data_IF_182851727795
#
_entry.id   IF_182851727795
#
_cell.length_a   1.000
_cell.length_b   1.000
_cell.length_c   1.000
_cell.angle_alpha   90.00
_cell.angle_beta   90.00
_cell.angle_gamma   90.00
#
_symmetry.space_group_name_H-M   'P 1'
#
loop_
_entity.id
_entity.type
_entity.pdbx_description
1 polymer ?
#
# COMPACT_ATOMS: atom_id res chain seq x y z
N UNK A 1 -10.95 2.01 6.93
CA UNK A 1 -9.45 1.82 7.03
C UNK A 1 -8.31 2.95 6.51
N UNK A 2 -7.43 2.80 6.33
CA UNK A 2 -6.85 4.00 5.92
C UNK A 2 -6.53 3.88 4.73
N UNK A 3 -6.55 2.72 3.47
CA UNK A 3 -6.76 2.64 2.35
C UNK A 3 -7.95 2.64 1.56
N UNK A 4 -9.49 3.02 2.71
CA UNK A 4 -10.57 3.45 2.19
C UNK A 4 -10.92 4.36 1.48
N UNK A 5 -11.97 4.74 0.87
CA UNK A 5 -12.44 6.16 0.35
C UNK A 5 -13.87 6.53 1.55
N UNK A 6 -13.86 7.70 1.71
CA UNK A 6 -14.95 7.95 2.47
C UNK A 6 -15.96 8.72 1.51
N UNK A 7 -17.33 8.53 1.05
CA UNK A 7 -17.72 9.11 0.46
C UNK A 7 -18.34 10.70 0.99
N UNK A 8 -17.82 11.72 0.30
CA UNK A 8 -18.35 13.17 1.33
C UNK A 8 -19.56 13.72 0.93
N UNK A 9 -20.10 12.79 0.01
CA UNK A 9 -21.29 13.30 -0.19
C UNK A 9 -22.22 12.43 1.05
N UNK A 10 -22.22 11.45 1.58
CA UNK A 10 -23.06 11.29 2.36
C UNK A 10 -22.13 11.35 3.91
N UNK A 11 -21.13 11.65 3.66
CA UNK A 11 -20.06 12.02 5.31
C UNK A 11 -19.50 13.31 5.23
N UNK A 12 -20.10 14.87 5.08
CA UNK A 12 -19.46 15.71 4.86
C UNK A 12 -19.15 16.28 5.96
N UNK A 13 -19.29 16.22 7.18
CA UNK A 13 -18.63 16.02 8.56
C UNK A 13 -17.71 15.45 8.88
N UNK A 14 -17.92 13.79 8.24
CA UNK A 14 -16.42 13.25 8.35
C UNK A 14 -15.24 13.68 7.58
N UNK A 15 -15.70 14.09 6.32
CA UNK A 15 -14.62 14.39 5.71
C UNK A 15 -13.76 15.95 5.93
N UNK A 16 -14.49 16.59 6.50
CA UNK A 16 -14.30 17.75 7.37
C UNK A 16 -13.24 17.48 8.36
N UNK A 17 -13.66 16.73 8.82
CA UNK A 17 -12.69 16.26 10.38
C UNK A 17 -11.49 15.58 9.67
N UNK A 18 -11.08 14.99 8.72
CA UNK A 18 -10.24 13.91 8.21
C UNK A 18 -9.34 15.45 7.70
N UNK A 19 -9.51 16.57 7.16
CA UNK A 19 -8.89 17.80 7.06
C UNK A 19 -8.59 18.35 8.03
N UNK A 20 -9.21 18.07 9.21
CA UNK A 20 -8.33 18.92 10.36
C UNK A 20 -7.56 18.01 11.15
N UNK A 21 -7.75 16.77 10.67
CA UNK A 21 -6.29 16.04 10.96
C UNK A 21 -5.29 15.74 10.22
N UNK A 22 -5.46 16.35 8.82
CA UNK A 22 -4.30 16.55 8.25
C UNK A 22 -3.43 18.01 8.51
N UNK A 23 -4.08 18.80 8.60
CA UNK A 23 -3.15 20.06 9.30
C UNK A 23 -2.43 19.93 11.08
N UNK A 24 -3.57 18.44 11.86
CA UNK A 24 -2.75 18.29 12.90
C UNK A 24 -1.41 17.45 12.89
N UNK A 25 -2.03 16.06 11.46
CA UNK A 25 -0.53 15.47 11.33
C UNK A 25 0.71 16.44 10.64
N UNK A 26 0.17 17.13 9.64
CA UNK A 26 1.16 18.50 8.94
C UNK A 26 2.45 18.89 10.34
N UNK A 27 1.50 19.16 10.72
CA UNK A 27 2.04 20.25 12.38
C UNK A 27 2.76 19.40 13.25
N UNK A 28 2.32 18.33 13.49
CA UNK A 28 3.32 17.35 14.56
C UNK A 28 4.35 16.11 13.82
N UNK A 29 4.14 16.50 12.35
CA UNK A 29 4.81 15.66 11.58
C UNK A 29 6.59 16.38 11.48
N UNK A 30 6.19 17.81 11.24
CA UNK A 30 7.36 18.99 11.24
C UNK A 30 8.33 19.00 12.10
N UNK A 31 7.87 18.30 13.52
CA UNK A 31 9.35 18.26 14.58
C UNK A 31 8.90 16.81 15.13
N UNK A 32 8.81 16.04 14.31
CA UNK A 32 8.95 14.29 14.80
C UNK A 32 10.06 13.73 13.94
N UNK A 33 10.57 12.87 14.67
CA UNK A 33 11.94 12.22 14.04
C UNK A 33 11.03 11.13 12.85
N UNK A 34 9.53 10.71 12.58
CA UNK A 34 9.18 10.76 11.61
C UNK A 34 9.52 11.64 9.99
N UNK A 35 9.86 12.71 10.12
CA UNK A 35 9.51 13.90 9.11
C UNK A 35 9.53 13.45 7.92
N UNK A 36 11.20 13.12 7.76
CA UNK A 36 12.17 12.08 7.00
C UNK A 36 11.85 11.25 5.91
N UNK A 37 10.30 10.36 6.38
CA UNK A 37 9.56 9.20 5.90
C UNK A 37 8.30 9.37 5.15
N UNK A 38 8.49 10.99 5.44
CA UNK A 38 6.86 11.50 4.47
C UNK A 38 7.84 12.99 3.20
N UNK A 39 7.45 12.74 2.21
CA UNK A 39 7.42 13.61 1.22
C UNK A 39 6.27 14.41 0.95
N UNK A 40 5.59 15.44 2.09
CA UNK A 40 4.42 16.29 1.33
C UNK A 40 4.72 16.76 -0.04
N UNK A 41 2.88 16.60 -0.80
CA UNK A 41 2.96 17.71 -1.67
C UNK A 41 3.14 19.06 -1.30
N UNK A 42 3.31 19.38 -2.36
CA UNK A 42 3.35 21.59 -2.62
C UNK A 42 3.37 21.04 -4.32
N UNK A 43 2.35 21.84 -4.41
CA UNK A 43 1.14 22.45 -5.60
C UNK A 43 2.56 22.80 -6.96
N UNK A 44 3.31 23.73 -5.75
CA UNK A 44 4.33 24.18 -6.64
C UNK A 44 5.71 23.88 -6.62
N UNK A 45 5.82 23.01 -6.32
CA UNK A 45 7.03 21.70 -5.75
C UNK A 45 7.04 20.37 -6.60
N UNK A 46 7.82 19.93 -7.62
CA UNK A 46 8.12 18.46 -7.67
C UNK A 46 8.40 16.93 -6.29
N UNK A 47 7.53 16.57 -6.27
CA UNK A 47 7.56 14.87 -5.30
C UNK A 47 9.00 14.52 -5.68
N UNK A 48 10.01 14.08 -5.26
CA UNK A 48 11.39 13.34 -5.67
C UNK A 48 10.62 11.23 -5.49
N UNK A 49 10.13 11.77 -4.16
CA UNK A 49 9.12 10.40 -4.02
C UNK A 49 7.91 9.82 -4.44
N UNK A 50 7.02 10.87 -5.71
CA UNK A 50 6.14 10.05 -5.89
C UNK A 50 6.40 10.38 -7.48
N UNK A 51 5.76 9.18 -8.14
CA UNK A 51 6.16 8.42 -9.96
C UNK A 51 5.66 10.13 -10.52
N UNK A 52 6.38 10.05 -12.13
CA UNK A 52 6.15 11.38 -12.89
C UNK A 52 4.62 11.57 -13.41
N UNK A 53 3.79 10.17 -13.44
CA UNK A 53 2.37 10.83 -13.57
C UNK A 53 1.89 11.26 -12.18
N UNK A 54 2.35 11.21 -10.96
CA UNK A 54 1.46 12.13 -10.03
C UNK A 54 1.88 13.50 -9.94
N UNK A 55 3.20 13.62 -10.47
CA UNK A 55 4.01 14.95 -10.58
C UNK A 55 3.14 15.91 -11.69
N UNK A 56 3.02 14.76 -12.99
CA UNK A 56 2.39 15.75 -14.05
C UNK A 56 0.88 16.27 -13.63
N UNK A 57 -0.12 15.11 -13.30
CA UNK A 57 -1.49 15.02 -12.70
C UNK A 57 -1.71 15.65 -11.68
N UNK A 58 -1.10 16.02 -10.60
CA UNK A 58 -1.22 16.17 -9.86
C UNK A 58 -2.23 16.45 -8.55
N UNK A 59 -3.22 14.77 -8.78
CA UNK A 59 -4.48 14.70 -8.55
C UNK A 59 -4.78 12.72 -8.38
N UNK A 60 -5.78 12.58 -7.79
CA UNK A 60 -6.14 11.41 -7.86
C UNK A 60 -6.82 11.35 -9.43
N UNK A 61 -6.46 10.23 -10.29
CA UNK A 61 -7.13 9.47 -11.64
C UNK A 61 -8.59 8.81 -10.64
N UNK A 62 -9.56 9.42 -11.94
CA UNK A 62 -10.86 8.80 -11.57
C UNK A 62 -11.44 8.19 -13.00
N UNK A 63 -11.48 6.77 -13.10
CA UNK A 63 -11.96 6.07 -13.96
C UNK A 63 -10.47 5.59 -15.21
N UNK A 64 -10.86 5.48 -16.27
CA UNK A 64 -9.71 5.02 -17.01
C UNK A 64 -8.63 5.53 -17.91
N UNK A 65 -9.10 7.18 -17.92
CA UNK A 65 -8.59 7.81 -18.62
C UNK A 65 -6.97 8.54 -18.31
N UNK A 66 -6.75 8.29 -17.24
CA UNK A 66 -5.34 8.70 -15.98
C UNK A 66 -4.70 7.74 -15.39
N UNK A 67 -5.53 7.19 -15.06
CA UNK A 67 -5.07 5.66 -14.14
C UNK A 67 -4.45 4.80 -15.03
N UNK A 68 -3.15 4.45 -14.49
CA UNK A 68 -2.46 3.40 -14.84
C UNK A 68 -1.94 3.68 -16.41
N UNK A 69 -1.97 2.56 -17.43
CA UNK A 69 -1.52 3.23 -18.89
C UNK A 69 -2.63 3.94 -19.17
N UNK A 70 -3.58 4.54 -18.81
CA UNK A 70 -4.45 5.66 -19.48
C UNK A 70 -3.79 6.64 -19.80
N UNK A 71 -3.23 6.92 -18.96
CA UNK A 71 -2.51 8.86 -19.21
C UNK A 71 -1.47 8.93 -20.35
N UNK A 72 -0.84 7.55 -20.47
CA UNK A 72 0.13 7.99 -21.60
C UNK A 72 -0.62 7.91 -23.41
N UNK A 73 -1.47 6.79 -22.96
CA UNK A 73 -2.64 6.98 -24.42
C UNK A 73 -3.52 7.99 -24.42
N UNK A 74 -3.82 9.00 -23.47
CA UNK A 74 -4.35 10.11 -23.10
C UNK A 74 -4.31 11.30 -24.30
N UNK A 75 -4.81 11.09 -25.38
CA UNK A 75 -4.60 12.47 -26.09
C UNK A 75 -4.61 13.66 -25.43
N UNK A 76 -4.87 14.21 -24.97
CA UNK A 76 -5.05 15.55 -24.22
C UNK A 76 -3.31 15.78 -23.58
N UNK A 77 -3.27 14.75 -22.76
CA UNK A 77 -1.75 14.56 -22.01
C UNK A 77 -0.69 14.97 -23.28
N UNK A 78 -0.58 13.90 -23.97
CA UNK A 78 0.02 13.73 -25.18
C UNK A 78 0.53 15.56 -25.94
N UNK A 79 -0.90 16.01 -26.11
CA UNK A 79 -0.64 17.39 -26.56
C UNK A 79 0.04 18.37 -25.61
N UNK A 80 -0.09 18.34 -24.12
CA UNK A 80 0.40 19.36 -22.92
C UNK A 80 1.90 18.61 -23.50
N UNK A 81 2.40 17.31 -23.41
CA UNK A 81 3.68 17.41 -23.26
C UNK A 81 4.56 17.65 -24.39
N UNK A 82 3.73 17.80 -26.07
CA UNK A 82 3.99 18.24 -27.00
C UNK A 82 4.16 19.76 -26.96
N UNK A 83 3.29 20.41 -26.59
CA UNK A 83 3.48 21.87 -26.55
C UNK A 83 4.78 22.34 -24.99
N UNK A 84 5.00 21.99 -24.44
CA UNK A 84 5.96 22.01 -23.69
C UNK A 84 7.27 20.82 -23.98
N UNK A 85 7.46 20.70 -24.90
CA UNK A 85 8.22 19.78 -25.90
C UNK A 85 8.90 18.85 -24.56
N UNK A 86 8.07 18.15 -24.11
CA UNK A 86 9.11 16.93 -22.66
C UNK A 86 8.89 15.40 -23.38
N UNK A 87 7.75 15.24 -24.64
CA UNK A 87 7.41 14.29 -25.21
C UNK A 87 8.41 13.37 -25.54
N UNK A 88 9.81 13.84 -26.36
CA UNK A 88 11.12 13.79 -26.67
C UNK A 88 11.82 12.36 -25.19
N UNK A 89 11.94 13.79 -24.00
CA UNK A 89 12.82 13.60 -23.22
C UNK A 89 12.08 12.48 -22.48
N UNK A 90 10.73 12.15 -22.19
CA UNK A 90 9.98 11.49 -21.48
C UNK A 90 10.14 9.88 -22.49
N UNK A 91 9.93 9.73 -23.76
CA UNK A 91 10.23 8.74 -24.07
C UNK A 91 11.88 8.19 -24.41
N UNK A 92 12.92 8.48 -24.44
CA UNK A 92 14.17 8.47 -24.20
C UNK A 92 14.14 8.17 -22.31
N UNK A 93 13.86 8.46 -21.61
CA UNK A 93 13.80 8.31 -20.54
C UNK A 93 12.90 6.89 -20.24
N UNK A 94 11.58 6.68 -20.92
CA UNK A 94 11.12 5.27 -20.97
C UNK A 94 12.14 4.52 -21.75
N UNK A 95 12.54 4.72 -22.70
CA UNK A 95 13.68 3.75 -23.60
C UNK A 95 15.06 3.46 -22.73
N UNK A 96 15.51 4.39 -21.79
CA UNK A 96 16.45 4.12 -20.69
C UNK A 96 15.90 2.84 -19.45
N UNK A 97 14.23 3.29 -18.99
CA UNK A 97 14.25 1.84 -18.07
C UNK A 97 14.15 0.87 -18.57
N UNK A 98 13.29 0.48 -20.12
CA UNK A 98 13.33 -0.63 -21.16
C UNK A 98 14.16 -1.03 -21.14
N UNK A 99 15.74 -0.47 -21.50
CA UNK A 99 17.42 -0.90 -21.58
C UNK A 99 17.13 -1.78 -20.46
N UNK A 100 17.53 -0.78 -18.90
CA UNK A 100 17.85 -1.31 -17.68
C UNK A 100 17.34 -2.58 -17.48
N UNK A 101 15.63 -2.57 -17.36
CA UNK A 101 15.21 -3.69 -17.63
C UNK A 101 15.47 -5.48 -18.38
N UNK A 102 15.78 -4.48 -19.58
CA UNK A 102 16.20 -6.26 -20.22
C UNK A 102 17.48 -6.85 -19.96
N UNK A 103 18.14 -5.81 -19.57
CA UNK A 103 19.94 -5.67 -19.28
C UNK A 103 19.36 -6.58 -17.72
N UNK A 104 18.54 -6.16 -16.82
CA UNK A 104 18.84 -6.81 -15.66
C UNK A 104 18.43 -8.21 -15.31
N UNK A 105 17.19 -8.39 -16.52
CA UNK A 105 16.45 -9.20 -17.10
C UNK A 105 16.68 -10.77 -17.59
N UNK A 106 18.32 -9.86 -18.46
CA UNK A 106 18.64 -10.63 -19.39
C UNK A 106 19.02 -12.62 -18.91
N UNK A 107 18.55 -13.40 -19.42
CA UNK A 107 18.54 -15.21 -18.64
C UNK A 107 17.63 -15.41 -17.34
N UNK A 108 16.78 -14.91 -17.31
CA UNK A 108 16.11 -15.05 -16.08
C UNK A 108 14.90 -16.33 -16.82
N UNK A 109 14.19 -17.03 -15.93
CA UNK A 109 12.97 -17.47 -16.49
C UNK A 109 11.79 -16.57 -16.08
N UNK A 110 10.91 -16.17 -16.96
CA UNK A 110 9.45 -15.50 -16.74
C UNK A 110 9.05 -15.57 -15.79
N UNK A 111 8.65 -16.66 -15.05
CA UNK A 111 8.14 -16.73 -13.39
C UNK A 111 9.39 -16.94 -12.28
N UNK A 112 10.07 -16.15 -12.96
CA UNK A 112 11.56 -15.76 -11.84
C UNK A 112 10.97 -14.36 -10.47
N UNK A 113 10.63 -14.54 -9.53
CA UNK A 113 10.24 -13.83 -8.38
C UNK A 113 10.82 -12.44 -8.52
N UNK A 114 11.90 -12.26 -9.38
CA UNK A 114 12.54 -10.92 -9.29
C UNK A 114 11.63 -10.04 -10.19
N UNK A 115 10.86 -10.50 -11.20
CA UNK A 115 9.84 -9.63 -11.98
C UNK A 115 8.56 -9.01 -11.19
N UNK A 116 8.25 -10.27 -9.95
CA UNK A 116 7.07 -9.33 -9.64
C UNK A 116 7.60 -8.31 -8.47
N UNK A 117 8.56 -8.44 -8.02
CA UNK A 117 9.55 -7.87 -7.18
C UNK A 117 10.15 -6.50 -7.67
N UNK A 118 10.87 -6.54 -8.62
CA UNK A 118 11.45 -5.13 -9.66
C UNK A 118 11.11 -4.97 -10.84
N UNK A 119 10.28 -5.37 -11.41
CA UNK A 119 10.08 -5.29 -12.94
C UNK A 119 9.03 -3.79 -13.36
N UNK A 120 8.86 -2.89 -13.66
CA UNK A 120 7.68 -2.31 -14.26
C UNK A 120 7.38 -2.92 -15.89
N UNK A 121 7.91 -3.94 -16.52
CA UNK A 121 7.55 -4.69 -17.46
C UNK A 121 7.37 -6.34 -17.09
N UNK A 122 6.42 -6.87 -17.43
CA UNK A 122 6.28 -8.56 -17.75
C UNK A 122 6.76 -9.18 -18.56
N UNK A 123 7.48 -10.15 -17.96
CA UNK A 123 8.82 -11.17 -18.90
C UNK A 123 7.84 -11.23 -20.24
N UNK A 124 6.53 -11.33 -20.59
CA UNK A 124 6.37 -11.41 -21.89
C UNK A 124 6.47 -10.54 -22.57
N UNK A 125 5.98 -8.72 -22.07
CA UNK A 125 6.73 -7.38 -22.93
C UNK A 125 8.01 -7.29 -23.42
N UNK A 126 8.66 -7.62 -22.40
CA UNK A 126 10.32 -7.61 -22.37
C UNK A 126 10.60 -7.74 -24.22
N UNK A 127 10.33 -8.66 -25.00
CA UNK A 127 10.66 -8.74 -25.98
C UNK A 127 9.79 -8.03 -26.93
N UNK A 128 8.82 -7.17 -26.69
CA UNK A 128 7.84 -6.24 -27.65
C UNK A 128 8.90 -4.89 -26.90
N UNK A 129 9.77 -4.52 -25.85
CA UNK A 129 10.24 -3.30 -25.76
C UNK A 129 11.77 -3.63 -26.06
N UNK A 130 12.70 -4.56 -26.27
CA UNK A 130 13.37 -5.41 -27.59
C UNK A 130 13.17 -4.80 -28.76
N UNK A 131 12.05 -5.00 -28.76
CA UNK A 131 11.69 -4.69 -30.98
C UNK A 131 11.89 -2.92 -30.57
N UNK A 132 10.79 -2.22 -30.08
CA UNK A 132 10.87 -0.97 -29.75
C UNK A 132 12.56 -0.30 -30.22
N UNK A 133 13.06 -0.75 -28.79
CA UNK A 133 14.64 -0.12 -28.84
C UNK A 133 15.27 -0.25 -29.99
N UNK A 134 15.05 -1.18 -30.92
CA UNK A 134 16.10 -1.63 -31.99
C UNK A 134 14.89 -0.40 -33.39
N UNK A 135 13.81 -0.58 -33.19
CA UNK A 135 13.21 0.46 -33.95
C UNK A 135 13.85 1.78 -33.71
N UNK A 136 14.01 2.34 -32.52
CA UNK A 136 14.52 3.47 -32.09
C UNK A 136 15.72 4.20 -32.34
N UNK A 137 16.76 2.78 -32.63
CA UNK A 137 17.94 3.37 -32.86
C UNK A 137 17.93 3.85 -34.12
N UNK A 138 17.37 2.41 -35.15
CA UNK A 138 17.19 2.85 -36.39
C UNK A 138 16.95 4.35 -36.96
N UNK A 139 15.43 4.59 -36.52
CA UNK A 139 14.79 5.86 -37.18
C UNK A 139 14.81 7.31 -36.04
N UNK A 140 15.55 7.19 -34.69
CA UNK A 140 14.92 8.27 -33.76
C UNK A 140 13.63 8.01 -33.07
N UNK A 141 14.13 8.24 -31.97
CA UNK A 141 12.96 8.67 -30.78
C UNK A 141 11.73 9.60 -31.55
N UNK A 142 11.90 10.33 -32.42
CA UNK A 142 11.10 11.15 -33.21
C UNK A 142 9.99 11.05 -34.29
N UNK A 143 10.85 9.68 -34.36
CA UNK A 143 10.17 8.64 -35.71
C UNK A 143 9.46 7.75 -35.11
N UNK A 144 9.41 7.16 -33.58
CA UNK A 144 8.85 6.53 -33.77
C UNK A 144 7.15 6.74 -33.59
N UNK A 145 5.90 5.71 -34.03
CA UNK A 145 4.66 5.93 -34.28
C UNK A 145 3.96 4.84 -32.69
N UNK A 146 2.51 5.32 -32.95
CA UNK A 146 2.18 4.90 -32.05
C UNK A 146 1.77 2.73 -32.55
N UNK A 147 1.88 1.81 -30.98
CA UNK A 147 1.60 2.26 -29.84
C UNK A 147 2.98 2.39 -29.67
N UNK A 148 4.24 1.56 -29.90
CA UNK A 148 5.50 2.28 -29.64
C UNK A 148 5.61 3.35 -28.38
N UNK A 149 5.22 4.46 -29.04
CA UNK A 149 5.14 6.01 -27.68
C UNK A 149 4.82 5.56 -27.01
N UNK A 150 3.47 5.30 -26.57
CA UNK A 150 2.65 5.18 -25.51
C UNK A 150 3.34 4.08 -24.89
N UNK A 151 3.85 3.15 -25.04
CA UNK A 151 4.35 1.74 -24.23
C UNK A 151 6.03 2.70 -23.56
N UNK A 152 6.31 3.39 -24.17
CA UNK A 152 7.86 3.89 -23.51
C UNK A 152 7.18 4.81 -22.58
N UNK A 153 6.00 6.12 -23.23
CA UNK A 153 5.72 6.95 -21.91
C UNK A 153 4.90 6.62 -20.82
N UNK A 154 4.19 5.27 -20.99
CA UNK A 154 3.73 4.60 -19.80
C UNK A 154 4.65 4.26 -18.87
N UNK A 155 5.84 3.70 -19.56
CA UNK A 155 7.20 3.26 -18.37
C UNK A 155 7.68 4.88 -17.47
N UNK A 156 8.05 5.64 -18.69
CA UNK A 156 8.83 6.91 -17.84
C UNK A 156 7.51 7.31 -16.51
N UNK A 157 6.51 7.37 -16.88
CA UNK A 157 5.26 7.65 -15.82
C UNK A 157 5.16 6.98 -14.57
N UNK A 158 5.75 5.71 -14.83
CA UNK A 158 5.94 4.81 -13.44
C UNK A 158 7.31 5.27 -12.56
N UNK A 159 7.99 6.05 -13.20
CA UNK A 159 9.48 6.51 -12.66
C UNK A 159 9.06 7.17 -11.25
N UNK A 160 10.19 6.88 -9.71
CA UNK A 160 10.11 7.76 -9.16
C UNK A 160 11.85 8.60 -8.95
N UNK A 161 11.57 9.60 -8.99
CA UNK A 161 12.87 10.02 -9.45
C UNK A 161 14.17 9.60 -8.05
N UNK A 162 13.51 9.67 -6.98
CA UNK A 162 14.37 9.54 -5.64
C UNK A 162 14.66 7.78 -5.54
N UNK A 163 13.96 6.67 -6.69
CA UNK A 163 14.19 5.54 -6.12
C UNK A 163 15.23 5.10 -7.28
N UNK A 164 15.22 5.79 -8.53
CA UNK A 164 15.32 4.64 -10.14
C UNK A 164 16.65 5.20 -10.02
N UNK A 165 17.69 4.62 -10.87
CA UNK A 165 19.10 4.93 -10.33
C UNK A 165 19.36 5.53 -11.59
N UNK A 166 18.79 6.13 -13.13
CA UNK A 166 18.68 6.34 -13.95
C UNK A 166 19.74 7.89 -14.00
N UNK A 167 19.38 8.68 -13.34
CA UNK A 167 19.61 10.32 -13.48
C UNK A 167 19.20 10.75 -14.71
N UNK A 168 17.77 10.51 -15.20
CA UNK A 168 17.18 10.79 -15.75
C UNK A 168 16.32 11.73 -16.35
N UNK A 169 16.03 12.29 -14.21
CA UNK A 169 15.18 12.92 -14.27
C UNK A 169 15.83 14.39 -13.26
N UNK A 170 16.68 14.77 -14.24
CA UNK A 170 17.26 16.45 -13.31
C UNK A 170 16.13 17.24 -13.34
N UNK A 171 16.95 18.34 -12.38
CA UNK A 171 16.53 19.47 -11.79
C UNK A 171 15.42 20.00 -12.90
N UNK A 172 16.09 20.39 -14.10
CA UNK A 172 15.46 20.92 -15.45
C UNK A 172 13.92 20.21 -15.97
N UNK A 173 14.07 18.58 -16.24
CA UNK A 173 13.17 17.87 -16.36
C UNK A 173 11.96 18.10 -15.33
N UNK A 174 12.55 18.08 -13.69
CA UNK A 174 11.46 18.63 -12.88
C UNK A 174 10.92 19.62 -13.32
N UNK A 175 11.64 20.66 -13.42
CA UNK A 175 10.78 22.37 -13.58
C UNK A 175 9.80 21.86 -14.77
N UNK A 176 10.19 21.43 -16.20
CA UNK A 176 9.20 21.14 -16.95
C UNK A 176 8.04 20.34 -16.46
N UNK A 177 8.03 19.56 -15.98
CA UNK A 177 6.67 18.46 -15.60
C UNK A 177 6.39 19.28 -14.55
N UNK A 178 6.76 20.16 -14.05
CA UNK A 178 5.57 21.60 -13.37
C UNK A 178 4.79 22.06 -14.19
N UNK A 179 5.63 23.36 -15.24
CA UNK A 179 5.22 23.62 -16.39
C UNK A 179 3.88 22.97 -17.06
N UNK A 180 4.30 21.50 -17.41
CA UNK A 180 3.05 20.79 -18.01
C UNK A 180 2.08 19.95 -16.97
N UNK A 181 2.34 20.42 -15.63
CA UNK A 181 1.36 20.06 -14.37
C UNK A 181 0.53 21.35 -14.67
N UNK A 182 1.18 22.53 -14.77
CA UNK A 182 0.15 23.54 -14.74
C UNK A 182 -0.39 24.10 -16.00
N UNK A 183 -0.02 23.44 -17.20
CA UNK A 183 -0.97 23.48 -18.32
C UNK A 183 -1.92 22.51 -18.13
N UNK A 184 -1.56 21.29 -18.03
CA UNK A 184 -2.31 19.94 -17.88
C UNK A 184 -3.20 20.53 -16.96
N UNK A 185 -3.43 21.25 -15.76
CA UNK A 185 -4.43 21.76 -14.92
C UNK A 185 -5.52 22.62 -15.89
N UNK A 186 -4.55 23.83 -16.46
CA UNK A 186 -5.60 25.31 -17.00
C UNK A 186 -6.20 24.57 -17.80
N UNK A 187 -5.94 23.84 -19.03
CA UNK A 187 -5.82 23.43 -20.48
C UNK A 187 -7.15 22.41 -20.40
N UNK A 188 -7.33 21.80 -18.82
CA UNK A 188 -8.01 20.04 -19.11
C UNK A 188 -9.45 20.27 -19.84
N UNK A 189 -9.85 19.61 -20.84
CA UNK A 189 -11.26 19.91 -21.28
C UNK A 189 -13.04 19.41 -20.50
N UNK A 190 -13.30 19.80 -20.61
CA UNK A 190 -14.66 19.93 -19.82
C UNK A 190 -15.12 18.41 -19.20
N UNK A 191 -14.95 17.36 -20.89
CA UNK A 191 -14.94 16.28 -20.59
C UNK A 191 -14.64 15.18 -19.84
N UNK A 192 -13.12 15.87 -19.56
CA UNK A 192 -11.97 15.02 -18.66
C UNK A 192 -11.96 15.70 -17.10
N UNK A 193 -12.66 16.79 -17.26
CA UNK A 193 -12.95 17.14 -15.34
C UNK A 193 -13.07 16.20 -14.11
N UNK A 194 -14.05 15.44 -15.01
CA UNK A 194 -14.23 14.61 -13.84
C UNK A 194 -13.50 13.13 -14.02
N UNK A 195 -12.68 12.89 -14.57
CA UNK A 195 -11.86 11.94 -14.49
C UNK A 195 -10.39 12.33 -13.87
N UNK A 196 -10.33 13.34 -13.04
CA UNK A 196 -9.26 13.57 -11.89
C UNK A 196 -10.10 14.35 -11.40
N UNK A 197 -9.33 14.61 -9.47
CA UNK A 197 -9.82 14.87 -8.48
C UNK A 197 -8.47 15.87 -8.62
N UNK A 198 -8.34 17.21 -7.98
CA UNK A 198 -7.23 17.24 -8.07
C UNK A 198 -6.91 17.36 -6.73
N UNK A 199 -5.39 17.26 -6.05
CA UNK A 199 -4.79 17.86 -4.71
C UNK A 199 -5.13 18.99 -4.36
N UNK A 200 -5.66 19.24 -3.43
CA UNK A 200 -5.74 20.61 -3.04
C UNK A 200 -5.19 20.49 -1.16
N UNK A 201 -4.35 21.56 -0.83
CA UNK A 201 -4.33 21.21 0.70
C UNK A 201 -5.16 21.51 1.78
N UNK A 202 -6.45 22.73 0.87
CA UNK A 202 -7.59 23.07 1.89
C UNK A 202 -8.96 22.52 1.40
N UNK A 203 -8.88 21.27 0.82
CA UNK A 203 -9.95 20.55 0.18
C UNK A 203 -9.66 19.01 0.48
N UNK A 204 -10.94 18.17 0.79
CA UNK A 204 -10.84 17.03 0.66
C UNK A 204 -10.89 15.93 -0.76
N UNK A 205 -9.85 15.27 -0.89
CA UNK A 205 -10.27 14.54 -2.33
C UNK A 205 -11.29 13.13 -2.10
N UNK A 206 -12.12 13.26 -2.62
CA UNK A 206 -13.22 12.04 -2.54
C UNK A 206 -12.66 10.52 -3.18
N UNK A 207 -11.88 10.60 -4.50
CA UNK A 207 -11.01 9.82 -5.07
C UNK A 207 -9.93 9.38 -4.15
N UNK A 208 -9.07 9.86 -3.48
CA UNK A 208 -8.37 9.65 -2.10
C UNK A 208 -8.95 9.05 -1.21
N UNK A 209 -7.81 8.03 -0.63
CA UNK A 209 -8.10 7.34 0.20
C UNK A 209 -8.29 8.21 1.61
N UNK A 210 -8.70 7.58 2.46
CA UNK A 210 -8.51 8.19 4.16
C UNK A 210 -6.91 8.36 4.61
N UNK A 211 -6.07 7.29 4.39
CA UNK A 211 -4.64 7.62 4.59
C UNK A 211 -3.92 8.90 3.61
N UNK A 212 -3.87 8.97 1.75
CA UNK A 212 -3.60 10.12 1.12
C UNK A 212 -4.37 11.52 1.35
N UNK A 213 -5.67 11.38 1.62
CA UNK A 213 -5.61 12.62 2.33
C UNK A 213 -5.41 13.27 4.16
N UNK A 214 -5.23 12.29 4.74
CA UNK A 214 -4.06 12.97 6.10
C UNK A 214 -3.35 12.96 6.00
N UNK A 215 -2.46 12.27 5.10
CA UNK A 215 -1.30 12.63 4.82
C UNK A 215 -0.56 13.62 3.69
N UNK A 216 -1.45 13.82 3.01
CA UNK A 216 -1.54 14.59 2.19
C UNK A 216 -0.02 15.18 1.34
N UNK A 217 1.13 13.76 1.13
CA UNK A 217 1.94 13.46 0.43
C UNK A 217 2.46 12.30 0.58
N UNK A 218 3.82 11.55 0.20
CA UNK A 218 4.25 10.06 -0.26
C UNK A 218 4.92 9.63 0.84
N UNK A 219 4.51 8.62 1.46
CA UNK A 219 6.03 7.84 2.12
C UNK A 219 7.17 7.59 1.63
N UNK A 220 8.05 7.83 1.48
CA UNK A 220 8.85 7.45 1.67
C UNK A 220 9.45 6.35 1.47
N UNK A 221 9.86 5.30 0.39
CA UNK A 221 10.23 4.21 0.47
C UNK A 221 11.96 3.79 0.44
N UNK A 222 12.11 2.88 1.42
CA UNK A 222 13.69 2.38 1.52
C UNK A 222 14.23 1.65 3.03
N UNK A 223 13.19 2.27 3.43
CA UNK A 223 13.12 2.41 4.84
C UNK A 223 12.68 1.06 5.69
N UNK A 224 13.04 0.14 6.08
CA UNK A 224 13.08 -0.94 6.83
C UNK A 224 12.11 -0.80 8.04
N UNK A 225 10.54 -1.11 7.94
CA UNK A 225 9.43 -0.60 8.93
C UNK A 225 8.91 0.85 8.65
N UNK A 226 9.53 1.62 8.02
CA UNK A 226 8.95 3.19 7.49
C UNK A 226 7.37 3.25 7.60
N UNK A 227 7.37 2.80 6.48
CA UNK A 227 5.63 2.59 6.41
C UNK A 227 4.80 2.35 7.22
N UNK A 228 5.14 1.14 8.04
CA UNK A 228 4.29 0.94 9.01
C UNK A 228 4.56 2.25 10.38
N UNK A 229 5.27 2.66 10.87
CA UNK A 229 5.70 3.90 11.65
C UNK A 229 4.31 4.82 11.06
N UNK A 230 5.22 4.95 10.43
CA UNK A 230 4.08 6.58 9.26
C UNK A 230 2.39 6.25 9.65
N UNK A 231 2.40 4.79 9.08
CA UNK A 231 0.80 4.08 9.50
C UNK A 231 0.55 4.18 10.78
N UNK A 232 1.07 3.77 11.39
CA UNK A 232 0.93 3.67 13.08
C UNK A 232 0.88 5.29 14.01
N UNK A 233 1.39 6.69 13.03
CA UNK A 233 1.45 7.80 13.44
C UNK A 233 0.40 8.09 13.05
N UNK A 234 -0.27 8.10 11.71
CA UNK A 234 -1.69 8.59 11.31
C UNK A 234 -2.63 8.01 12.14
N UNK A 235 -2.65 6.37 12.50
CA UNK A 235 -3.62 5.89 13.34
C UNK A 235 -4.07 6.51 14.79
N UNK A 236 -2.50 7.08 15.48
CA UNK A 236 -2.96 7.53 16.43
C UNK A 236 -3.32 9.16 16.74
N UNK A 237 -2.52 9.63 15.61
CA UNK A 237 -3.61 11.13 15.51
C UNK A 237 -5.27 10.89 15.00
N UNK A 238 -5.58 10.10 14.59
CA UNK A 238 -6.71 9.97 13.90
C UNK A 238 -8.03 9.60 15.38
N UNK A 239 -7.28 7.82 15.95
CA UNK A 239 -7.61 8.43 17.28
C UNK A 239 -7.69 9.18 18.20
N UNK A 240 -6.09 10.17 18.81
CA UNK A 240 -6.66 11.11 19.49
C UNK A 240 -7.60 11.94 18.82
N UNK A 241 -8.25 12.43 18.03
CA UNK A 241 -8.79 13.47 17.54
C UNK A 241 -10.40 12.38 17.53
N UNK A 242 -10.86 11.61 18.02
CA UNK A 242 -11.82 10.61 18.19
C UNK A 242 -12.57 10.18 16.70
N UNK A 243 -10.97 9.63 15.76
CA UNK A 243 -11.93 9.40 14.36
C UNK A 243 -11.65 8.34 13.95
N UNK A 244 -11.52 7.28 15.31
CA UNK A 244 -11.50 5.98 15.07
C UNK A 244 -12.63 5.55 14.58
N UNK A 245 -13.93 5.84 14.97
CA UNK A 245 -14.92 5.01 14.13
C UNK A 245 -14.83 5.29 13.20
N UNK A 246 -15.18 6.67 12.68
CA UNK A 246 -14.64 7.21 10.76
C UNK A 246 -13.87 6.22 10.16
N UNK A 247 -13.15 5.90 10.42
CA UNK A 247 -11.94 4.88 10.44
C UNK A 247 -12.04 3.38 9.83
N UNK A 248 -13.28 2.91 11.06
CA UNK A 248 -13.36 1.60 11.16
C UNK A 248 -14.96 1.57 10.15
N UNK A 249 -15.85 2.50 10.38
CA UNK A 249 -16.54 2.25 9.37
C UNK A 249 -15.97 2.80 7.60
N UNK A 250 -15.57 3.27 7.33
CA UNK A 250 -14.75 3.56 6.07
C UNK A 250 -14.17 2.36 5.86
N UNK A 251 -13.57 1.22 6.85
CA UNK A 251 -12.67 -0.02 6.45
C UNK A 251 -14.10 -0.93 6.49
N UNK A 252 -15.32 -0.81 7.04
CA UNK A 252 -16.41 -2.22 7.08
C UNK A 252 -17.23 -2.13 5.16
N UNK A 253 -16.93 -1.07 4.57
CA UNK A 253 -17.35 -0.63 3.20
C UNK A 253 -16.06 -1.20 1.97
N UNK A 254 -14.82 -1.72 2.50
CA UNK A 254 -13.96 -1.60 2.17
C UNK A 254 -14.19 -2.61 0.83
N UNK A 255 -14.27 -3.26 -0.59
CA UNK A 255 -14.53 -3.87 -1.18
C UNK A 255 -13.20 -5.45 -1.21
N UNK A 256 -13.87 -6.23 -0.53
CA UNK A 256 -12.77 -7.76 -0.36
C UNK A 256 -12.82 -8.21 -1.32
N UNK A 257 -14.11 -8.23 -2.68
CA UNK A 257 -13.91 -9.55 -3.71
C UNK A 257 -14.54 -10.86 -3.04
N UNK A 258 -15.29 -11.50 -4.19
CA UNK A 258 -16.30 -12.80 -3.48
C UNK A 258 -15.06 -13.36 -2.89
N UNK A 259 -15.48 -14.13 -2.05
CA UNK A 259 -15.17 -14.88 -0.40
C UNK A 259 -13.93 -13.99 0.01
N UNK A 260 -13.92 -12.77 -0.16
CA UNK A 260 -12.75 -12.17 0.21
C UNK A 260 -11.43 -12.46 -0.13
N UNK A 261 -11.55 -12.19 -1.34
CA UNK A 261 -10.01 -12.73 -2.18
C UNK A 261 -9.54 -11.54 -2.46
N UNK A 262 -9.61 -10.27 -1.89
CA UNK A 262 -8.73 -9.23 -1.51
C UNK A 262 -8.18 -9.16 -0.01
N UNK A 263 -8.70 -9.68 0.88
CA UNK A 263 -7.83 -10.05 1.91
C UNK A 263 -6.58 -10.30 1.91
N UNK A 264 -5.62 -10.24 3.25
CA UNK A 264 -4.66 -11.25 3.20
C UNK A 264 -5.22 -12.63 3.77
N UNK A 265 -4.28 -13.36 4.23
CA UNK A 265 -4.45 -14.65 4.97
C UNK A 265 -4.76 -13.99 6.81
N UNK A 266 -4.10 -13.54 6.83
CA UNK A 266 -3.99 -12.48 8.22
C UNK A 266 -5.40 -11.72 8.70
N UNK A 267 -5.61 -11.09 7.63
CA UNK A 267 -6.85 -10.19 7.57
C UNK A 267 -8.28 -11.43 7.71
N UNK A 268 -8.10 -12.48 6.66
CA UNK A 268 -9.29 -13.36 6.93
C UNK A 268 -9.61 -13.98 7.86
N UNK A 269 -8.00 -14.23 8.68
CA UNK A 269 -7.99 -15.45 9.77
C UNK A 269 -8.75 -14.06 10.66
N UNK A 270 -8.35 -13.08 11.44
CA UNK A 270 -8.61 -11.79 11.93
C UNK A 270 -10.24 -11.89 11.95
N UNK A 271 -10.69 -11.74 10.71
CA UNK A 271 -11.96 -11.47 10.55
C UNK A 271 -12.93 -12.71 10.54
N UNK A 272 -12.52 -14.41 10.63
CA UNK A 272 -13.10 -15.32 11.31
C UNK A 272 -13.57 -15.15 12.85
N UNK A 273 -12.52 -15.11 13.24
CA UNK A 273 -12.12 -14.95 14.74
C UNK A 273 -13.41 -14.02 15.39
N UNK A 274 -13.03 -12.51 14.70
CA UNK A 274 -13.81 -11.43 15.44
C UNK A 274 -15.43 -11.91 14.93
N UNK A 275 -16.14 -12.50 13.32
CA UNK A 275 -17.33 -13.46 13.35
C UNK A 275 -17.63 -14.03 14.42
N UNK A 276 -16.47 -15.06 14.68
CA UNK A 276 -17.04 -16.28 16.28
C UNK A 276 -17.32 -15.29 17.41
N UNK A 277 -16.46 -14.55 17.58
CA UNK A 277 -16.72 -13.24 18.79
C UNK A 277 -18.39 -13.17 19.26
N UNK A 278 -18.37 -12.33 17.34
CA UNK A 278 -19.91 -11.79 17.61
C UNK A 278 -20.70 -12.56 17.85
N UNK A 279 -20.91 -13.83 17.38
CA UNK A 279 -21.59 -14.97 17.63
C UNK A 279 -22.02 -15.11 18.99
N UNK A 280 -21.27 -14.70 20.19
CA UNK A 280 -21.26 -14.80 21.45
C UNK A 280 -21.72 -15.91 22.34
N UNK A 281 -20.97 -17.04 21.52
CA UNK A 281 -20.45 -18.73 22.15
C UNK A 281 -20.59 -18.92 23.50
N UNK A 282 -21.23 -19.91 23.72
CA UNK A 282 -20.80 -19.74 25.59
C UNK A 282 -19.32 -20.80 25.09
N UNK A 283 -18.63 -21.40 24.52
CA UNK A 283 -17.68 -21.91 23.96
C UNK A 283 -17.23 -21.92 22.76
N UNK A 284 -15.71 -21.47 22.52
CA UNK A 284 -15.31 -21.33 21.56
C UNK A 284 -13.47 -21.87 21.43
N UNK A 285 -13.63 -22.79 20.00
CA UNK A 285 -12.37 -23.44 20.01
C UNK A 285 -11.99 -22.88 18.90
N UNK A 286 -10.45 -22.40 18.99
CA UNK A 286 -9.67 -21.97 18.61
C UNK A 286 -8.15 -23.45 18.06
N UNK A 287 -7.98 -23.66 16.39
CA UNK A 287 -7.24 -24.62 16.07
C UNK A 287 -6.77 -24.23 14.76
N UNK A 288 -5.55 -23.66 15.38
CA UNK A 288 -4.65 -23.46 14.17
C UNK A 288 -4.61 -21.63 13.89
N UNK A 289 -5.74 -21.05 14.71
CA UNK A 289 -6.63 -20.01 13.94
C UNK A 289 -5.16 -18.72 14.13
N UNK A 290 -4.46 -18.73 14.71
CA UNK A 290 -3.77 -17.86 14.55
C UNK A 290 -1.82 -17.99 13.89
N UNK A 291 -2.05 -18.74 13.57
CA UNK A 291 -0.75 -19.72 13.04
C UNK A 291 -0.04 -18.55 12.04
N UNK A 292 -1.01 -17.63 11.49
CA UNK A 292 -0.46 -16.58 10.69
C UNK A 292 -0.35 -15.79 11.12
N UNK A 293 -0.28 -15.08 12.29
CA UNK A 293 -0.11 -13.78 13.35
C UNK A 293 1.24 -13.56 13.69
N UNK A 294 1.95 -12.93 13.38
CA UNK A 294 2.97 -12.61 14.40
C UNK A 294 2.81 -12.06 16.00
N UNK A 295 4.18 -12.96 16.53
CA UNK A 295 3.88 -13.36 17.81
C UNK A 295 3.22 -11.94 19.01
N UNK A 296 3.70 -11.24 18.96
CA UNK A 296 3.03 -9.69 19.49
C UNK A 296 1.45 -9.58 19.39
N UNK A 297 0.91 -10.06 17.88
CA UNK A 297 -0.60 -9.88 17.68
C UNK A 297 -0.87 -10.89 18.07
N UNK A 298 -0.37 -11.90 18.33
CA UNK A 298 -1.00 -13.01 18.78
C UNK A 298 -1.14 -13.16 20.35
N UNK A 299 -0.11 -12.62 21.04
CA UNK A 299 -0.63 -12.58 22.29
C UNK A 299 -1.43 -10.84 22.61
N UNK A 300 -1.17 -9.97 21.85
CA UNK A 300 -2.53 -9.13 22.22
C UNK A 300 -3.66 -9.76 21.97
N UNK A 301 -3.84 -10.61 21.04
CA UNK A 301 -5.39 -11.16 20.76
C UNK A 301 -5.85 -12.16 21.74
N UNK A 302 -4.92 -12.84 22.00
CA UNK A 302 -5.02 -13.51 23.57
C UNK A 302 -5.74 -12.67 24.44
N UNK A 303 -5.12 -12.19 24.86
CA UNK A 303 -5.28 -10.95 25.81
C UNK A 303 -7.02 -10.67 25.82
N UNK A 304 -7.67 -9.54 24.74
CA UNK A 304 -8.25 -9.48 24.66
C UNK A 304 -9.61 -10.88 24.04
N UNK A 305 -9.24 -11.85 23.80
CA UNK A 305 -10.49 -13.02 23.69
C UNK A 305 -10.55 -13.18 24.94
N UNK A 306 -9.38 -13.42 26.02
CA UNK A 306 -9.63 -13.96 27.29
C UNK A 306 -10.34 -13.02 28.35
N UNK A 307 -10.30 -11.33 28.12
CA UNK A 307 -10.62 -10.79 28.79
C UNK A 307 -12.30 -10.56 28.40
N UNK A 308 -12.80 -10.67 26.68
CA UNK A 308 -14.13 -11.23 26.34
C UNK A 308 -14.81 -12.01 26.72
N UNK A 309 -13.95 -13.91 27.21
CA UNK A 309 -14.72 -14.86 27.31
C UNK A 309 -14.43 -14.67 29.09
N UNK A 310 -14.17 -14.07 29.75
CA UNK A 310 -13.28 -14.11 31.38
C UNK A 310 -15.12 -14.94 31.88
N UNK A 311 -16.22 -14.88 31.17
CA UNK A 311 -17.47 -15.83 31.79
C UNK A 311 -17.98 -16.79 31.08
N UNK A 312 -16.70 -17.40 30.08
CA UNK A 312 -17.21 -18.41 28.99
C UNK A 312 -15.88 -18.87 28.89
N UNK A 313 -16.07 -20.40 27.58
CA UNK A 313 -14.84 -21.03 27.55
C UNK A 313 -14.23 -21.30 26.60
N UNK A 314 -13.24 -20.55 26.49
CA UNK A 314 -12.19 -20.78 25.27
C UNK A 314 -10.88 -22.25 25.68
N UNK A 315 -10.97 -22.98 24.48
CA UNK A 315 -10.20 -23.66 24.01
C UNK A 315 -9.30 -23.55 22.68
N UNK A 316 -8.12 -23.39 23.00
CA UNK A 316 -7.17 -22.74 22.04
C UNK A 316 -5.88 -24.38 22.27
N UNK A 317 -5.70 -24.62 20.60
CA UNK A 317 -4.98 -25.58 20.14
C UNK A 317 -3.41 -24.65 20.13
N UNK A 318 -2.69 -23.94 20.70
CA UNK A 318 -1.26 -23.14 20.72
C UNK A 318 0.03 -23.65 19.41
N UNK A 319 0.84 -22.99 18.30
CA UNK A 319 1.58 -23.20 17.85
C UNK A 319 2.68 -22.77 18.32
N UNK A 320 2.04 -21.80 20.00
CA UNK A 320 3.70 -21.79 20.53
C UNK A 320 3.72 -21.98 22.08
N UNK A 321 4.16 -23.11 22.24
CA UNK A 321 4.17 -23.46 23.10
C UNK A 321 3.87 -22.40 24.91
N UNK A 322 5.03 -21.36 24.88
CA UNK A 322 4.91 -20.47 25.89
C UNK A 322 3.56 -19.78 26.00
N UNK A 323 2.92 -19.71 25.37
CA UNK A 323 1.15 -19.03 25.68
C UNK A 323 0.56 -19.99 26.22
N UNK A 324 0.86 -20.92 26.47
CA UNK A 324 0.28 -22.25 27.75
C UNK A 324 0.26 -21.16 28.89
N UNK A 325 0.92 -20.70 29.67
CA UNK A 325 1.15 -19.80 30.61
C UNK A 325 0.26 -18.96 30.73
N UNK A 326 -0.56 -18.81 29.49
CA UNK A 326 -1.67 -17.64 29.84
C UNK A 326 -2.80 -18.49 30.37
N UNK A 327 -3.24 -19.78 30.21
CA UNK A 327 -4.64 -20.73 30.16
C UNK A 327 -4.36 -21.15 31.51
N UNK A 328 -5.77 -21.39 32.30
CA UNK A 328 -6.02 -21.98 33.30
C UNK A 328 -5.87 -23.27 33.38
N UNK A 329 -5.75 -24.24 32.30
CA UNK A 329 -5.64 -25.20 32.21
C UNK A 329 -4.91 -25.84 31.00
N UNK A 330 -4.09 -26.44 30.82
CA UNK A 330 -3.44 -27.10 30.09
C UNK A 330 -3.33 -28.95 29.50
N UNK A 331 -3.80 -29.17 28.15
CA UNK A 331 -3.64 -30.16 27.80
C UNK A 331 -2.96 -30.96 26.73
N UNK A 332 -1.89 -31.88 27.11
CA UNK A 332 -0.74 -32.18 26.40
C UNK A 332 -1.35 -33.45 26.02
N UNK A 333 -0.76 -33.44 24.35
CA UNK A 333 -1.22 -34.84 23.34
C UNK A 333 -0.08 -35.09 22.77
N UNK A 334 -0.35 -36.33 22.55
CA UNK A 334 1.11 -37.47 21.78
C UNK A 334 0.41 -37.98 20.98
N UNK A 335 0.65 -38.17 19.45
CA UNK A 335 -0.12 -39.81 18.87
C UNK A 335 -1.03 -40.06 19.03
N UNK A 336 -2.04 -38.16 19.40
CA UNK A 336 -3.65 -38.78 19.10
C UNK A 336 -4.34 -39.13 20.69
N UNK A 337 -2.94 -39.21 21.93
CA UNK A 337 -3.50 -39.78 23.29
C UNK A 337 -3.37 -38.12 24.20
N UNK A 338 -4.15 -38.20 25.37
CA UNK A 338 -3.74 -37.34 26.31
C UNK A 338 -2.32 -37.64 27.06
N UNK A 339 -1.25 -37.49 27.28
CA UNK A 339 -0.84 -37.58 28.21
C UNK A 339 -0.10 -36.88 29.12
N UNK A 340 -0.64 -36.09 29.35
CA UNK A 340 -0.57 -35.05 30.66
C UNK A 340 -1.60 -33.85 30.57
N UNK A 341 -2.17 -33.09 32.11
CA UNK A 341 -3.04 -32.60 31.94
C UNK A 341 -2.71 -31.90 33.64
N UNK A 342 -3.17 -30.40 33.26
CA UNK A 342 -3.11 -29.57 34.56
C UNK A 342 -3.04 -28.29 34.43
N UNK A 343 -2.99 -27.38 35.62
CA UNK A 343 -2.09 -25.86 35.50
C UNK A 343 -1.05 -25.58 34.93
N UNK A 344 -0.76 -24.67 34.32
CA UNK A 344 0.80 -24.81 33.70
C UNK A 344 1.92 -24.76 34.81
N UNK A 345 1.67 -24.18 35.91
CA UNK A 345 2.69 -24.33 37.12
C UNK A 345 3.22 -25.61 37.08
N UNK A 346 1.74 -26.45 37.45
CA UNK A 346 2.05 -27.95 37.73
C UNK A 346 2.97 -28.94 36.67
N UNK A 347 2.73 -28.52 35.27
CA UNK A 347 3.05 -28.47 33.71
C UNK A 347 4.78 -28.34 33.81
N UNK A 348 5.06 -26.87 34.08
CA UNK A 348 6.64 -26.44 34.02
C UNK A 348 7.27 -27.63 34.64
N UNK A 349 7.29 -28.50 35.19
CA UNK A 349 8.33 -29.36 36.08
C UNK A 349 9.46 -29.75 35.00
N UNK A 350 10.41 -30.09 35.51
CA UNK A 350 11.64 -31.21 34.83
C UNK A 350 10.90 -32.38 34.73
N UNK A 351 11.03 -32.60 33.03
CA UNK A 351 10.68 -33.80 32.84
C UNK A 351 8.83 -33.90 32.62
N UNK A 352 8.33 -32.91 32.55
CA UNK A 352 6.97 -32.76 31.50
C UNK A 352 7.01 -33.01 30.28
N UNK A 353 5.72 -33.94 29.72
CA UNK A 353 5.84 -33.93 28.28
C UNK A 353 5.52 -32.45 28.02
N UNK A 354 5.29 -30.99 28.71
CA UNK A 354 5.77 -29.88 27.79
C UNK A 354 6.87 -29.49 27.97
N UNK A 355 8.03 -29.82 28.63
CA UNK A 355 9.49 -29.48 28.45
C UNK A 355 9.76 -29.72 26.95
N UNK A 356 9.69 -30.68 26.23
CA UNK A 356 10.06 -30.37 25.20
C UNK A 356 9.64 -29.70 24.20
N UNK A 357 8.39 -29.19 24.04
CA UNK A 357 7.55 -28.30 23.33
C UNK A 357 7.93 -26.88 23.65
N UNK A 358 8.24 -26.59 25.11
CA UNK A 358 8.86 -25.44 25.25
C UNK A 358 10.24 -25.05 25.02
N UNK A 359 11.39 -26.14 24.77
CA UNK A 359 12.35 -26.38 24.47
C UNK A 359 12.58 -26.63 22.99
N UNK A 360 11.65 -26.65 22.09
CA UNK A 360 11.95 -26.44 20.43
C UNK A 360 11.11 -25.15 20.03
N UNK A 361 10.89 -24.29 20.78
CA UNK A 361 10.22 -23.03 20.38
C UNK A 361 11.44 -22.01 20.62
#
# INVERSE_FOLDING_TARGET
GLRGRLDQDRQPEAAQRILEARHVLAERLSTNDLAHLVERFDPDGYNANSPISVNLLFGTPIGPAFEGDGIARNAYVQRVLDEIGLTGDLLEVGAGVARMMIELFTGLHPEHVLFDEFSFISADDLPVFEGILKRMEIAGVENLLQPPRERLLSLAFKLVAARDPLELIDEKMQQRILEARRAFAAGLPEELRGSVEFFDPERYNAAASVQENVLFGTIVRGESGGRERVHAFITEVLDELGLRRILIEVGLDYPVGTGGSRLSEVQRQKLAIAAAVLKRPDLMALNDATAVLDGTTETALLDRLKAEFAERSLVWSLHRPRLASAFDRVLVMEHGRLVDQGSPAELEKPGSPLAPLMAAE
#
